data_IF_904688603737
#
_entry.id   IF_904688603737
#
_cell.length_a   1.000
_cell.length_b   1.000
_cell.length_c   1.000
_cell.angle_alpha   90.00
_cell.angle_beta   90.00
_cell.angle_gamma   90.00
#
_symmetry.space_group_name_H-M   'P 1'
#
loop_
_entity.id
_entity.type
_entity.pdbx_description
1 polymer ?
#
# COMPACT_ATOMS: atom_id res chain seq x y z
N UNK A 1 -7.36 7.20 -7.84
CA UNK A 1 -7.23 6.23 -7.37
C UNK A 1 -7.66 6.51 -6.10
N UNK A 2 -7.99 5.65 -5.10
CA UNK A 2 -8.70 5.76 -3.64
C UNK A 2 -8.16 6.04 -2.51
N UNK A 3 -6.65 5.48 -2.68
CA UNK A 3 -5.76 5.91 -1.83
C UNK A 3 -5.06 6.96 -1.41
N UNK A 4 -5.27 8.17 -2.75
CA UNK A 4 -4.79 9.45 -3.17
C UNK A 4 -5.59 10.30 -1.87
N UNK A 5 -6.98 10.59 -2.42
CA UNK A 5 -7.88 11.49 -1.85
C UNK A 5 -8.88 11.17 -1.39
N UNK A 6 -9.39 11.39 -0.54
CA UNK A 6 -10.98 10.84 -0.56
C UNK A 6 -12.01 11.48 -1.24
N UNK A 7 -13.09 10.53 -1.75
CA UNK A 7 -13.57 10.51 -2.78
C UNK A 7 -15.20 9.66 -2.71
N UNK A 8 -16.21 10.93 -2.83
CA UNK A 8 -17.85 10.55 -2.70
C UNK A 8 -18.43 9.37 -3.75
N UNK A 9 -17.51 9.26 -4.67
CA UNK A 9 -17.86 7.97 -5.64
C UNK A 9 -16.88 7.06 -6.07
N UNK A 10 -17.17 5.76 -6.10
CA UNK A 10 -16.35 4.57 -6.76
C UNK A 10 -16.20 5.04 -8.46
N UNK A 11 -14.74 4.94 -8.89
CA UNK A 11 -15.08 4.80 -10.29
C UNK A 11 -14.02 3.85 -10.79
N UNK A 12 -13.63 3.48 -11.80
CA UNK A 12 -13.33 2.85 -12.44
C UNK A 12 -11.63 3.04 -12.45
N UNK A 13 -10.84 1.86 -12.32
CA UNK A 13 -9.28 1.86 -11.55
C UNK A 13 -9.41 1.92 -10.37
N UNK A 14 -10.12 2.01 -9.07
CA UNK A 14 -10.23 2.55 -7.57
C UNK A 14 -9.95 0.75 -7.25
N UNK A 15 -9.35 1.13 -6.29
CA UNK A 15 -9.23 -0.39 -5.34
C UNK A 15 -10.34 0.01 -3.94
N UNK A 16 -11.10 -0.63 -4.29
CA UNK A 16 -12.76 -0.83 -2.76
C UNK A 16 -12.04 -1.67 -2.07
N UNK A 17 -12.52 -1.65 -0.91
CA UNK A 17 -13.04 -2.67 0.21
C UNK A 17 -14.82 -3.04 0.17
N UNK A 18 -14.87 -4.58 0.19
CA UNK A 18 -15.89 -4.79 0.21
C UNK A 18 -15.96 -5.54 1.70
N UNK A 19 -16.86 -4.83 2.36
CA UNK A 19 -17.24 -5.13 3.85
C UNK A 19 -18.56 -6.50 3.90
N UNK A 20 -17.91 -7.53 4.41
CA UNK A 20 -18.76 -8.20 4.46
C UNK A 20 -18.77 -9.25 5.56
N UNK A 21 -20.15 -8.92 6.40
CA UNK A 21 -20.29 -9.53 7.70
C UNK A 21 -18.83 -9.51 8.44
N UNK A 22 -18.44 -10.28 8.96
CA UNK A 22 -16.42 -10.20 9.47
C UNK A 22 -15.96 -10.06 8.15
N UNK A 23 -15.55 -10.41 7.05
CA UNK A 23 -14.84 -10.49 5.85
C UNK A 23 -14.43 -8.74 5.46
N UNK A 24 -13.45 -8.75 4.94
CA UNK A 24 -13.05 -7.81 4.22
C UNK A 24 -12.30 -8.18 3.18
N UNK A 25 -12.56 -7.47 1.58
CA UNK A 25 -12.02 -8.31 0.74
C UNK A 25 -11.65 -7.03 -0.30
N UNK A 26 -10.27 -6.47 -0.66
CA UNK A 26 -9.86 -5.77 -1.55
C UNK A 26 -10.23 -5.80 -3.16
N UNK A 27 -11.25 -5.30 -3.89
CA UNK A 27 -11.70 -5.26 -5.10
C UNK A 27 -10.90 -4.26 -5.99
N UNK A 28 -10.32 -4.83 -6.85
CA UNK A 28 -9.85 -3.66 -7.74
C UNK A 28 -10.85 -3.46 -8.91
N UNK A 29 -11.72 -2.34 -9.11
CA UNK A 29 -12.80 -2.31 -9.64
C UNK A 29 -12.54 -1.64 -11.08
N UNK A 30 -12.23 -2.60 -12.04
CA UNK A 30 -12.45 -2.71 -13.46
C UNK A 30 -13.55 -3.60 -14.24
N UNK A 31 -14.74 -3.13 -14.98
CA UNK A 31 -15.80 -3.97 -14.96
C UNK A 31 -15.51 -5.08 -15.85
N UNK A 32 -14.46 -5.57 -16.51
CA UNK A 32 -13.90 -6.19 -17.10
C UNK A 32 -12.40 -7.11 -16.47
N UNK A 33 -11.99 -8.11 -16.36
CA UNK A 33 -10.84 -8.82 -16.30
C UNK A 33 -10.31 -9.83 -17.08
N UNK A 34 -9.02 -10.04 -17.27
CA UNK A 34 -8.49 -10.92 -17.62
C UNK A 34 -8.23 -12.53 -17.09
N UNK A 35 -9.16 -13.50 -17.84
CA UNK A 35 -8.76 -14.55 -17.19
C UNK A 35 -7.36 -15.65 -16.97
N UNK A 36 -7.82 -16.79 -16.57
CA UNK A 36 -6.49 -17.33 -16.80
C UNK A 36 -6.07 -18.26 -18.03
N UNK A 37 -7.18 -18.12 -18.84
CA UNK A 37 -6.44 -18.77 -20.53
C UNK A 37 -6.40 -17.21 -21.48
N UNK A 38 -6.54 -15.78 -20.58
CA UNK A 38 -5.93 -14.81 -21.41
C UNK A 38 -6.95 -13.80 -21.91
N UNK A 39 -8.52 -14.57 -21.66
CA UNK A 39 -9.92 -13.58 -22.44
C UNK A 39 -10.22 -13.12 -21.54
N UNK A 40 -10.86 -11.72 -21.78
CA UNK A 40 -11.61 -10.72 -21.45
C UNK A 40 -12.85 -11.34 -20.89
N UNK A 41 -13.63 -11.46 -19.95
CA UNK A 41 -14.44 -11.31 -19.17
C UNK A 41 -15.10 -10.50 -18.21
N UNK A 42 -16.59 -10.44 -18.00
CA UNK A 42 -16.76 -9.71 -16.59
C UNK A 42 -15.86 -10.01 -15.29
N UNK A 43 -16.24 -9.03 -14.49
CA UNK A 43 -15.72 -8.83 -13.42
C UNK A 43 -16.41 -9.16 -12.40
N UNK A 44 -16.70 -10.25 -12.33
CA UNK A 44 -17.54 -11.10 -10.84
C UNK A 44 -16.32 -11.70 -10.07
N UNK A 45 -16.47 -10.99 -8.60
CA UNK A 45 -16.27 -11.49 -7.51
C UNK A 45 -16.92 -12.37 -6.66
N UNK A 46 -16.16 -13.44 -6.56
CA UNK A 46 -16.93 -14.51 -5.59
C UNK A 46 -16.96 -14.18 -4.29
N UNK A 47 -18.41 -14.54 -3.01
CA UNK A 47 -18.33 -14.39 -2.02
C UNK A 47 -18.97 -15.58 -1.51
N UNK A 48 -18.94 -15.82 0.01
CA UNK A 48 -19.83 -16.76 0.60
C UNK A 48 -21.39 -16.42 0.44
N UNK A 49 -21.85 -15.33 0.39
CA UNK A 49 -22.88 -14.51 0.04
C UNK A 49 -23.12 -14.06 -1.77
N UNK A 50 -22.99 -15.00 -1.96
CA UNK A 50 -22.87 -14.98 -3.74
C UNK A 50 -21.92 -13.96 -4.40
N UNK A 51 -22.42 -13.91 -5.46
CA UNK A 51 -21.82 -13.06 -6.82
C UNK A 51 -21.80 -10.93 -6.76
N UNK A 52 -20.70 -10.64 -6.73
CA UNK A 52 -20.31 -9.39 -6.78
C UNK A 52 -20.32 -8.62 -8.18
N UNK A 53 -21.00 -8.45 -9.09
CA UNK A 53 -21.17 -7.70 -10.07
C UNK A 53 -19.97 -6.49 -10.06
N UNK A 54 -18.57 -6.76 -10.54
CA UNK A 54 -17.79 -5.04 -10.10
C UNK A 54 -18.22 -3.80 -10.67
N UNK A 55 -19.00 -4.44 -11.64
CA UNK A 55 -19.02 -2.91 -13.35
C UNK A 55 -20.27 -2.24 -11.80
N UNK A 56 -21.18 -2.38 -11.23
CA UNK A 56 -22.20 -2.46 -10.46
C UNK A 56 -21.65 -1.53 -9.33
N UNK A 57 -20.73 -1.74 -8.88
CA UNK A 57 -19.64 -0.72 -7.85
C UNK A 57 -19.53 0.56 -8.43
N UNK A 58 -19.24 0.89 -10.09
CA UNK A 58 -19.28 2.23 -10.71
C UNK A 58 -20.02 3.45 -10.71
N UNK A 59 -19.86 4.33 -9.97
CA UNK A 59 -20.76 5.33 -9.82
C UNK A 59 -21.53 5.44 -8.34
N UNK A 60 -21.37 3.87 -7.80
CA UNK A 60 -21.80 3.71 -6.43
C UNK A 60 -21.26 4.82 -5.65
N UNK A 61 -22.23 4.95 -4.58
CA UNK A 61 -21.36 6.04 -3.77
C UNK A 61 -20.18 5.12 -2.37
N UNK A 62 -18.76 5.39 -2.18
CA UNK A 62 -18.12 4.95 -1.19
C UNK A 62 -18.91 5.27 0.51
N UNK A 63 -19.16 4.04 1.12
CA UNK A 63 -20.22 3.79 2.50
C UNK A 63 -21.30 3.30 1.79
N UNK A 64 -21.73 3.13 0.55
CA UNK A 64 -23.18 2.43 0.32
C UNK A 64 -23.34 0.50 0.42
N UNK A 65 -24.62 0.74 1.00
CA UNK A 65 -24.78 -0.96 0.99
C UNK A 65 -24.81 -1.25 -0.82
N UNK A 66 -24.45 -2.62 -1.27
CA UNK A 66 -24.26 -3.11 -2.11
C UNK A 66 -24.74 -4.51 -2.39
N UNK A 67 -25.62 -5.25 -3.53
CA UNK A 67 -26.36 -5.77 -3.27
C UNK A 67 -25.33 -7.01 -4.60
N UNK A 68 -25.82 -8.68 -3.57
CA UNK A 68 -24.76 -9.39 -3.94
C UNK A 68 -26.04 -10.63 -4.23
N UNK A 69 -25.73 -11.43 -5.14
CA UNK A 69 -26.74 -12.48 -5.63
C UNK A 69 -27.41 -13.24 -4.73
N UNK A 70 -27.01 -13.53 -3.26
CA UNK A 70 -27.73 -14.24 -2.23
C UNK A 70 -27.42 -13.39 -0.50
N UNK A 71 -27.22 -11.47 -0.58
CA UNK A 71 -26.81 -11.07 -0.32
C UNK A 71 -26.42 -9.33 0.09
N UNK A 72 -25.73 -9.03 0.67
CA UNK A 72 -25.20 -7.70 0.78
C UNK A 72 -23.85 -7.46 1.31
N UNK A 73 -23.26 -6.50 0.98
CA UNK A 73 -22.32 -5.93 1.69
C UNK A 73 -22.05 -4.44 1.67
N UNK A 74 -21.35 -3.88 2.10
CA UNK A 74 -20.38 -2.01 2.36
C UNK A 74 -19.52 -2.24 1.56
N UNK A 75 -19.60 -1.28 0.18
CA UNK A 75 -18.08 -0.99 -0.53
C UNK A 75 -17.63 0.27 0.54
N UNK A 76 -16.41 -0.12 0.64
CA UNK A 76 -15.94 1.10 1.51
C UNK A 76 -14.44 1.57 1.26
N UNK A 77 -14.25 2.88 1.12
CA UNK A 77 -12.88 3.52 0.59
C UNK A 77 -11.91 3.09 1.30
N UNK A 78 -10.86 2.68 0.76
CA UNK A 78 -9.78 1.73 1.15
C UNK A 78 -8.87 2.88 2.23
N UNK A 79 -7.93 2.34 3.18
CA UNK A 79 -7.43 2.99 3.78
C UNK A 79 -6.05 2.19 4.25
N UNK A 80 -4.95 2.66 4.81
CA UNK A 80 -3.77 2.09 5.44
C UNK A 80 -4.48 0.45 6.08
N UNK A 81 -4.94 1.13 7.40
CA UNK A 81 -5.43 0.08 7.98
C UNK A 81 -6.36 -1.27 7.58
N UNK A 82 -6.97 -0.62 6.24
CA UNK A 82 -8.17 -1.72 6.10
C UNK A 82 -6.88 -2.35 4.49
N UNK A 83 -6.58 -1.72 4.12
CA UNK A 83 -5.05 -2.23 2.80
C UNK A 83 -4.26 -3.32 3.99
N UNK A 84 -3.71 -3.07 5.09
CA UNK A 84 -3.22 -3.63 5.69
C UNK A 84 -4.16 -5.14 6.19
N UNK A 85 -5.00 -5.02 6.07
CA UNK A 85 -5.76 -6.63 6.48
C UNK A 85 -6.09 -7.33 5.15
N UNK A 86 -6.35 -6.66 4.03
CA UNK A 86 -6.91 -7.28 2.91
C UNK A 86 -5.73 -7.45 1.37
N UNK A 87 -4.74 -6.47 1.48
CA UNK A 87 -3.29 -6.49 0.81
C UNK A 87 -3.01 -8.13 0.73
N UNK A 88 -2.52 -8.86 -0.85
CA UNK A 88 -1.39 -10.30 -1.29
C UNK A 88 -0.72 -9.85 -0.44
N UNK A 89 -0.44 -11.08 0.73
CA UNK A 89 0.90 -11.00 1.46
C UNK A 89 1.56 -12.25 0.40
N UNK A 90 2.82 -11.09 0.49
CA UNK A 90 4.03 -11.80 -0.04
C UNK A 90 5.26 -12.24 0.87
N UNK A 91 5.37 -11.47 2.41
CA UNK A 91 6.18 -11.58 3.49
C UNK A 91 4.59 -11.19 4.59
N UNK A 92 5.84 -11.75 5.67
CA UNK A 92 5.19 -11.27 6.80
C UNK A 92 4.98 -9.46 6.68
N UNK A 93 4.31 -9.23 7.47
CA UNK A 93 3.96 -8.07 7.60
C UNK A 93 3.95 -7.11 8.71
N UNK A 94 3.71 -6.28 8.99
CA UNK A 94 3.50 -4.67 10.15
C UNK A 94 1.95 -4.39 10.49
N UNK A 95 1.57 -4.97 11.33
CA UNK A 95 -0.03 -4.31 11.36
C UNK A 95 -0.02 -3.09 11.99
N UNK A 96 -1.41 -2.69 12.32
CA UNK A 96 -1.97 -1.04 12.29
C UNK A 96 -1.46 -0.78 13.99
N UNK A 97 -1.52 -2.07 15.38
CA UNK A 97 -0.47 -1.44 16.37
C UNK A 97 0.79 -1.13 16.48
N UNK A 98 1.50 -2.05 15.85
CA UNK A 98 2.81 -1.83 15.59
C UNK A 98 3.41 -0.55 14.51
N UNK A 99 2.78 -0.30 13.74
CA UNK A 99 2.43 0.61 12.96
C UNK A 99 2.26 2.17 12.94
N UNK A 100 1.38 2.00 14.34
CA UNK A 100 0.68 3.09 15.13
C UNK A 100 2.33 3.82 15.87
N UNK A 101 2.88 2.92 15.97
CA UNK A 101 3.74 2.95 17.62
C UNK A 101 4.91 3.82 16.98
N UNK A 102 5.00 3.21 15.09
CA UNK A 102 6.63 3.39 14.75
C UNK A 102 5.73 4.84 14.05
N UNK A 103 4.93 5.49 13.47
CA UNK A 103 4.51 6.87 13.26
C UNK A 103 4.85 7.43 14.09
N UNK A 104 4.00 7.56 15.46
CA UNK A 104 4.53 7.95 16.93
C UNK A 104 5.35 8.15 17.13
N UNK A 105 6.70 6.99 17.45
CA UNK A 105 8.01 7.49 17.49
C UNK A 105 9.30 7.85 17.00
N UNK A 106 8.95 7.78 15.95
CA UNK A 106 9.49 8.40 14.47
C UNK A 106 9.61 10.13 14.52
N UNK A 107 8.43 10.49 14.95
CA UNK A 107 7.75 11.93 15.42
C UNK A 107 7.08 12.41 13.61
N UNK A 108 6.65 11.46 12.62
CA UNK A 108 6.42 11.56 11.31
C UNK A 108 5.57 12.74 11.06
N UNK A 109 6.20 13.65 10.27
CA UNK A 109 5.01 14.94 10.05
C UNK A 109 4.66 14.90 8.61
N UNK A 110 4.15 15.55 8.39
CA UNK A 110 3.33 15.88 6.52
C UNK A 110 5.30 16.90 6.31
N UNK A 111 5.59 16.42 5.07
CA UNK A 111 7.07 16.53 4.78
C UNK A 111 8.05 15.87 5.00
N UNK A 112 7.86 15.08 5.61
CA UNK A 112 9.21 13.95 5.97
C UNK A 112 9.55 13.37 4.88
N UNK A 113 10.83 13.08 5.09
CA UNK A 113 11.78 11.96 3.97
C UNK A 113 11.92 11.20 4.82
N UNK A 114 11.63 9.69 4.62
CA UNK A 114 11.56 8.29 5.25
C UNK A 114 12.14 7.59 4.41
N UNK A 115 13.08 6.60 5.14
CA UNK A 115 13.51 5.87 4.40
C UNK A 115 12.88 4.44 4.76
N UNK A 116 12.66 3.41 4.25
CA UNK A 116 11.94 1.97 4.15
C UNK A 116 13.04 1.24 3.61
N UNK A 117 13.37 -0.37 4.44
CA UNK A 117 14.19 -1.24 4.78
C UNK A 117 13.51 -2.16 4.87
N UNK A 118 12.99 -3.59 4.31
CA UNK A 118 12.62 -3.86 3.63
C UNK A 118 10.72 -3.65 3.01
N UNK A 119 10.68 -3.28 1.76
CA UNK A 119 9.61 -3.21 1.33
C UNK A 119 8.43 -4.14 1.73
N UNK A 120 8.97 -5.16 1.38
CA UNK A 120 8.24 -6.67 1.54
C UNK A 120 6.60 -6.73 1.26
N UNK A 121 5.22 -6.66 1.69
CA UNK A 121 4.43 -6.44 0.97
C UNK A 121 3.94 -4.88 1.28
N UNK A 122 4.48 -4.08 1.65
CA UNK A 122 3.59 -2.62 1.75
C UNK A 122 2.69 -2.10 2.37
N UNK A 123 2.41 -2.81 3.55
CA UNK A 123 1.75 -2.43 4.55
C UNK A 123 2.05 -1.06 5.51
N UNK A 124 3.51 -1.04 5.74
CA UNK A 124 3.82 0.17 6.65
C UNK A 124 4.01 0.99 5.36
N UNK A 125 4.65 0.77 4.15
CA UNK A 125 4.73 2.14 3.19
C UNK A 125 3.40 2.62 2.80
N UNK A 126 2.32 1.99 2.68
CA UNK A 126 1.27 2.76 2.82
C UNK A 126 0.24 3.81 3.87
N UNK A 127 0.94 3.41 4.90
CA UNK A 127 1.06 4.36 5.92
C UNK A 127 1.89 5.34 6.36
N UNK A 128 2.69 5.23 6.11
CA UNK A 128 4.67 6.28 5.68
C UNK A 128 3.24 7.26 5.05
N UNK A 129 3.78 6.17 3.55
CA UNK A 129 2.86 7.52 2.73
C UNK A 129 1.97 8.68 2.84
N UNK A 130 0.52 8.28 3.77
CA UNK A 130 -0.48 8.80 4.43
C UNK A 130 0.18 10.01 4.91
N UNK A 131 1.00 9.72 5.65
CA UNK A 131 1.74 10.30 6.95
C UNK A 131 2.70 11.50 6.64
N UNK A 132 3.56 11.05 5.77
CA UNK A 132 4.19 12.13 5.01
C UNK A 132 3.53 13.50 4.20
N UNK A 133 2.71 12.69 3.31
CA UNK A 133 1.95 13.61 2.47
C UNK A 133 1.27 15.13 3.02
N UNK A 134 1.61 15.58 2.26
CA UNK A 134 1.64 16.06 0.37
C UNK A 134 3.26 16.53 0.09
N UNK A 135 3.72 17.25 0.71
CA UNK A 135 5.17 17.49 1.10
C UNK A 135 6.24 16.73 1.15
N UNK A 136 5.92 15.30 1.58
CA UNK A 136 6.92 14.39 1.99
C UNK A 136 7.44 13.37 1.12
N UNK A 137 8.06 12.53 1.46
CA UNK A 137 8.22 11.55 0.42
C UNK A 137 9.12 10.22 1.22
N UNK A 138 8.37 8.91 0.56
CA UNK A 138 8.87 7.69 0.91
C UNK A 138 10.08 6.82 -0.11
N UNK A 139 11.09 6.95 0.61
CA UNK A 139 12.20 5.99 -0.33
C UNK A 139 12.21 4.55 0.28
N UNK A 140 11.72 3.62 -0.35
CA UNK A 140 11.40 2.08 0.08
C UNK A 140 12.26 0.59 -0.61
N UNK A 141 12.98 0.02 0.07
CA UNK A 141 13.75 -0.81 -0.65
C UNK A 141 13.61 -2.23 -0.78
N UNK A 142 13.49 -3.07 -1.31
CA UNK A 142 13.99 -4.59 -1.52
C UNK A 142 15.06 -5.04 -1.81
N UNK A 143 15.40 -6.16 -1.15
CA UNK A 143 16.31 -7.09 -2.11
C UNK A 143 16.05 -7.84 -3.06
N UNK A 144 15.01 -8.08 -3.18
CA UNK A 144 14.08 -9.13 -4.08
C UNK A 144 13.51 -8.37 -5.40
N UNK A 145 14.18 -8.19 -6.46
CA UNK A 145 13.90 -7.82 -7.82
C UNK A 145 12.35 -7.59 -7.95
N UNK A 146 11.66 -9.30 -7.89
CA UNK A 146 9.96 -9.59 -8.12
C UNK A 146 9.41 -8.76 -7.51
N UNK A 147 9.90 -8.38 -5.83
CA UNK A 147 8.76 -7.88 -4.91
C UNK A 147 8.99 -6.40 -5.12
N UNK A 148 9.87 -6.04 -5.33
CA UNK A 148 10.40 -4.04 -5.62
C UNK A 148 9.58 -4.04 -6.82
N UNK A 149 9.65 -4.64 -8.16
CA UNK A 149 8.69 -4.50 -9.06
C UNK A 149 7.13 -4.22 -8.96
N UNK A 150 6.42 -5.66 -8.17
CA UNK A 150 5.29 -5.86 -7.82
C UNK A 150 4.53 -4.50 -7.00
N UNK A 151 5.39 -3.94 -5.76
CA UNK A 151 5.53 -3.07 -5.01
C UNK A 151 5.09 -1.35 -5.86
N UNK A 152 5.93 -1.50 -6.62
CA UNK A 152 6.23 -0.44 -7.47
C UNK A 152 4.49 -0.31 -8.83
N UNK A 153 4.19 -1.11 -9.32
CA UNK A 153 2.95 -1.54 -9.96
C UNK A 153 1.91 -1.44 -8.83
N UNK A 154 1.80 -1.54 -7.43
CA UNK A 154 0.71 -1.88 -6.76
C UNK A 154 0.73 0.13 -5.99
N UNK A 155 1.74 0.87 -6.44
CA UNK A 155 1.83 1.96 -5.69
C UNK A 155 1.60 3.10 -7.11
N UNK A 156 1.87 2.76 -8.01
CA UNK A 156 0.76 2.92 -9.13
C UNK A 156 -0.50 2.39 -9.32
N UNK A 157 -0.93 2.01 -9.48
CA UNK A 157 -2.41 1.49 -9.30
C UNK A 157 -2.84 1.94 -8.59
N UNK A 158 -2.69 2.36 -6.70
CA UNK A 158 -3.32 3.23 -5.62
C UNK A 158 -3.27 4.50 -6.05
N UNK A 159 -2.47 5.06 -7.19
CA UNK A 159 -2.18 6.07 -7.44
C UNK A 159 -0.97 7.31 -6.41
N UNK A 160 -0.25 6.69 -5.47
CA UNK A 160 0.15 7.12 -4.58
C UNK A 160 1.80 7.28 -4.86
N UNK A 161 2.01 6.77 -6.56
CA UNK A 161 3.55 6.92 -6.60
C UNK A 161 4.48 7.90 -6.68
N UNK A 162 3.62 9.05 -6.60
CA UNK A 162 4.26 10.56 -6.48
C UNK A 162 4.87 10.65 -5.19
N UNK A 163 4.82 9.76 -4.25
CA UNK A 163 5.49 10.09 -3.05
C UNK A 163 6.03 9.17 -2.47
N UNK A 164 6.22 8.01 -3.57
CA UNK A 164 7.01 7.16 -2.72
C UNK A 164 7.71 7.27 -4.23
N UNK A 165 9.28 6.50 -3.80
CA UNK A 165 10.25 5.35 -5.13
C UNK A 165 10.77 4.47 -3.87
N UNK A 166 10.28 3.18 -4.68
CA UNK A 166 10.64 2.10 -4.63
C UNK A 166 11.73 1.56 -5.10
N UNK A 167 13.12 1.00 -4.77
CA UNK A 167 13.84 0.65 -5.41
C UNK A 167 14.34 -0.48 -4.97
N UNK A 168 14.91 -2.34 -6.09
CA UNK A 168 15.45 -2.88 -5.76
C UNK A 168 16.80 -2.63 -5.59
N UNK A 169 17.44 -3.10 -4.68
CA UNK A 169 18.74 -2.61 -3.27
C UNK A 169 18.90 -3.64 -2.47
N UNK A 170 20.21 -3.83 -2.23
CA UNK A 170 21.01 -4.70 -1.27
C UNK A 170 21.38 -3.53 0.14
N UNK A 171 20.51 -2.79 1.30
CA UNK A 171 21.11 -1.47 1.49
C UNK A 171 22.06 -1.84 2.81
N UNK A 172 22.47 -3.24 2.40
CA UNK A 172 23.27 -3.88 3.63
C UNK A 172 24.28 -3.80 2.98
N UNK A 173 24.94 -4.16 1.92
CA UNK A 173 25.86 -4.15 1.46
C UNK A 173 26.11 -2.51 0.24
N UNK A 174 25.15 -2.10 -0.05
CA UNK A 174 25.48 -1.00 -0.88
C UNK A 174 24.19 0.44 -0.39
N UNK A 175 24.12 0.44 1.14
CA UNK A 175 23.49 1.39 1.62
C UNK A 175 22.19 1.80 0.80
N UNK A 176 21.99 3.38 1.39
CA UNK A 176 20.36 3.55 0.38
C UNK A 176 20.81 4.17 -0.71
N UNK A 177 21.85 4.39 -0.95
CA UNK A 177 22.31 5.59 -2.50
C UNK A 177 22.98 7.11 -1.60
N UNK A 178 23.61 7.78 -2.74
CA UNK A 178 24.54 8.65 -2.35
C UNK A 178 23.42 10.21 -2.23
N UNK A 179 22.91 9.83 -3.06
CA UNK A 179 21.40 10.88 -3.14
C UNK A 179 20.64 10.75 -2.52
N UNK A 180 20.79 9.90 -1.28
CA UNK A 180 20.21 10.30 0.29
C UNK A 180 20.78 10.76 1.29
N UNK A 181 21.75 10.91 0.82
CA UNK A 181 22.72 11.28 1.86
C UNK A 181 22.19 12.51 3.34
N UNK A 182 22.33 12.64 4.04
CA UNK A 182 21.88 13.41 5.08
C UNK A 182 20.71 14.21 4.39
N UNK A 183 19.42 13.46 3.86
CA UNK A 183 18.11 13.81 3.51
C UNK A 183 16.96 13.05 4.46
N UNK A 184 17.21 12.10 4.86
CA UNK A 184 16.26 11.34 5.53
C UNK A 184 15.91 12.12 7.11
N UNK A 185 14.76 12.19 7.48
CA UNK A 185 14.09 12.49 8.54
C UNK A 185 14.12 11.48 9.62
N UNK A 186 13.61 10.14 9.06
CA UNK A 186 13.28 9.33 9.49
C UNK A 186 14.09 8.14 8.98
N UNK A 187 14.48 6.75 9.62
CA UNK A 187 14.94 5.45 8.30
C UNK A 187 13.98 4.49 9.52
N UNK A 188 13.17 3.31 9.02
CA UNK A 188 12.77 2.11 9.57
C UNK A 188 13.40 0.67 8.70
N UNK A 189 14.30 0.04 10.14
CA UNK A 189 14.87 -0.97 9.20
C UNK A 189 13.70 -2.59 9.44
N UNK A 190 13.17 -3.14 8.79
CA UNK A 190 13.03 -4.72 8.82
C UNK A 190 13.24 -5.67 8.06
N UNK A 191 14.54 -6.28 8.38
CA UNK A 191 15.41 -7.09 7.93
C UNK A 191 16.16 -7.95 8.56
N UNK A 192 16.70 -9.17 8.26
CA UNK A 192 17.26 -10.11 9.17
C UNK A 192 18.30 -9.71 10.14
N UNK A 193 19.18 -8.48 9.62
CA UNK A 193 20.49 -8.29 10.02
C UNK A 193 20.47 -6.93 10.40
N UNK A 194 19.17 -5.85 11.11
CA UNK A 194 19.53 -4.61 10.44
C UNK A 194 20.95 -3.67 11.11
N UNK A 195 21.29 -4.14 12.23
CA UNK A 195 22.31 -4.00 12.91
C UNK A 195 23.64 -3.93 11.68
N UNK A 196 23.39 -4.47 10.42
CA UNK A 196 24.55 -4.29 9.49
C UNK A 196 24.06 -2.91 8.69
N UNK A 197 23.12 -2.19 8.49
CA UNK A 197 22.40 -1.50 7.93
C UNK A 197 22.77 0.04 8.93
N UNK A 198 23.19 -0.02 10.00
CA UNK A 198 23.14 1.12 10.96
C UNK A 198 24.27 2.09 10.21
N UNK A 199 25.58 1.50 9.89
CA UNK A 199 26.38 2.58 9.34
C UNK A 199 25.60 3.43 8.37
N UNK A 200 24.95 2.60 7.37
CA UNK A 200 24.06 3.28 6.09
C UNK A 200 23.12 4.77 6.52
N UNK A 201 22.29 4.18 7.58
CA UNK A 201 21.65 4.92 8.22
C UNK A 201 22.28 6.47 8.73
N UNK A 202 23.50 6.47 9.31
CA UNK A 202 23.78 7.67 9.83
C UNK A 202 24.60 8.31 8.82
N UNK A 203 24.73 7.95 7.61
CA UNK A 203 24.91 8.51 6.21
C UNK A 203 23.30 9.07 5.66
N UNK A 204 22.55 8.35 6.01
CA UNK A 204 21.38 9.23 4.89
C UNK A 204 20.49 10.02 6.28
N UNK A 205 20.74 10.19 7.55
CA UNK A 205 19.87 10.63 8.38
C UNK A 205 20.59 12.39 8.30
N UNK A 206 19.65 13.37 7.94
CA UNK A 206 20.31 14.89 8.25
C UNK A 206 20.87 15.08 9.61
N UNK A 207 21.92 16.18 8.99
CA UNK A 207 22.98 16.32 10.25
C UNK A 207 21.66 17.61 10.94
N UNK A 208 20.85 17.35 12.11
CA UNK A 208 20.54 18.10 13.22
C UNK A 208 21.51 19.50 13.39
#
# INVERSE_FOLDING_TARGET
MSFRNYKDKIEEGDTAILYLSNNLYAIDVRPEMKNKKGEIVENVYQTPFGALKVRTLIGANYGSRVELSKGWGHVIQPTPELWSLTLPHRTQIIYTPDISMILLQLDLVPGSIVIEAGTGSGSLTHALIRRVRPHGHVYTFDFHEHRSKVAQEEFQEHGIADFVTAKHRDVLADGFGEELNGKADAVFLDLPSPWIGVPHVLNAIKNQ
#
